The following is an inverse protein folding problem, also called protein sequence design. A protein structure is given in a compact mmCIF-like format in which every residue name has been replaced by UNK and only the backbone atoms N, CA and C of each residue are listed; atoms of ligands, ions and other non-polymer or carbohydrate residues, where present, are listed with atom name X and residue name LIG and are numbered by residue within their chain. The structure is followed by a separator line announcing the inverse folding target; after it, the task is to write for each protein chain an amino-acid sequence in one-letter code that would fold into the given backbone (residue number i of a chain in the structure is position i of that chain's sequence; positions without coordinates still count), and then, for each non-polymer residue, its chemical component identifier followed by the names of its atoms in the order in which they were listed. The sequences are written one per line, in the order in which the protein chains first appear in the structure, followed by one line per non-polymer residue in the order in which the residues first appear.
data_IF_180818939749
#
_entry.id   IF_180818939749
#
_cell.length_a   1.000
_cell.length_b   1.000
_cell.length_c   1.000
_cell.angle_alpha   90.00
_cell.angle_beta   90.00
_cell.angle_gamma   90.00
#
_symmetry.space_group_name_H-M   'P 1'
#
loop_
_entity.id
_entity.type
_entity.pdbx_description
1 polymer ?
#
# COMPACT_ATOMS: atom_id res chain seq x y z
N UNK A 1 -29.28 -13.85 -60.82
CA UNK A 1 -28.89 -12.94 -59.75
C UNK A 1 -28.89 -13.05 -58.43
N UNK A 2 -27.67 -13.35 -57.76
CA UNK A 2 -27.92 -14.07 -56.55
C UNK A 2 -27.17 -13.16 -55.72
N UNK A 3 -28.02 -12.09 -54.64
CA UNK A 3 -27.26 -10.91 -53.82
C UNK A 3 -26.74 -11.80 -52.82
N UNK A 4 -25.74 -12.06 -52.46
CA UNK A 4 -24.49 -11.98 -51.19
C UNK A 4 -25.19 -11.19 -50.11
N UNK A 5 -25.74 -11.36 -49.12
CA UNK A 5 -25.70 -9.99 -47.80
C UNK A 5 -24.88 -10.68 -47.21
N UNK A 6 -23.75 -10.00 -46.72
CA UNK A 6 -22.56 -10.19 -45.87
C UNK A 6 -22.84 -9.56 -44.50
N UNK A 7 -23.62 -10.18 -43.61
CA UNK A 7 -23.77 -9.91 -42.14
C UNK A 7 -22.68 -9.41 -41.31
N UNK A 8 -22.35 -8.23 -41.05
CA UNK A 8 -21.03 -7.87 -40.51
C UNK A 8 -21.26 -8.36 -39.17
N UNK A 9 -20.87 -9.54 -38.35
CA UNK A 9 -20.64 -9.69 -36.84
C UNK A 9 -20.18 -8.60 -36.04
N UNK A 10 -20.35 -7.78 -35.52
CA UNK A 10 -19.83 -6.71 -34.74
C UNK A 10 -20.02 -7.57 -32.91
N UNK A 11 -18.37 -8.11 -32.96
CA UNK A 11 -17.97 -8.28 -31.79
C UNK A 11 -17.98 -7.30 -30.90
N UNK A 12 -18.92 -7.29 -29.69
CA UNK A 12 -18.85 -5.89 -28.73
C UNK A 12 -17.81 -6.76 -27.69
N UNK A 13 -16.70 -6.56 -27.72
CA UNK A 13 -15.80 -6.82 -26.63
C UNK A 13 -16.27 -6.48 -25.34
N UNK A 14 -16.92 -6.49 -24.70
CA UNK A 14 -17.32 -6.04 -23.09
C UNK A 14 -16.02 -6.34 -22.23
N UNK A 15 -15.19 -5.53 -21.97
CA UNK A 15 -13.83 -5.62 -21.21
C UNK A 15 -14.64 -4.83 -19.65
N UNK A 16 -14.39 -5.86 -19.28
CA UNK A 16 -14.79 -5.92 -17.66
C UNK A 16 -13.62 -4.50 -17.14
N UNK A 17 -14.33 -3.24 -17.12
CA UNK A 17 -13.48 -2.10 -16.44
C UNK A 17 -13.73 -2.47 -15.11
N UNK A 18 -12.21 -2.99 -14.09
CA UNK A 18 -12.33 -2.85 -12.63
C UNK A 18 -12.68 -2.10 -12.35
N UNK A 19 -13.79 -2.06 -11.44
CA UNK A 19 -13.87 -0.29 -11.13
C UNK A 19 -12.89 0.21 -10.23
N UNK A 20 -11.98 1.14 -10.05
CA UNK A 20 -11.16 1.63 -8.68
C UNK A 20 -11.57 1.92 -7.86
N UNK A 21 -11.23 1.43 -6.53
CA UNK A 21 -11.98 1.38 -5.68
C UNK A 21 -11.83 2.79 -5.11
N UNK A 22 -12.41 3.36 -4.46
CA UNK A 22 -12.52 4.62 -3.55
C UNK A 22 -12.43 4.90 -1.95
N UNK A 23 -11.29 5.39 -1.53
CA UNK A 23 -11.46 5.48 0.46
C UNK A 23 -11.49 7.16 0.60
N UNK A 24 -12.16 7.41 1.42
CA UNK A 24 -12.34 8.49 2.29
C UNK A 24 -11.61 8.61 3.44
N UNK A 25 -10.23 9.66 3.47
CA UNK A 25 -8.96 10.32 4.50
C UNK A 25 -9.74 11.35 5.04
N UNK A 26 -10.15 10.69 6.25
CA UNK A 26 -10.63 11.84 6.96
C UNK A 26 -9.11 12.85 7.74
N UNK A 27 -9.94 14.18 8.19
CA UNK A 27 -8.65 14.70 8.99
C UNK A 27 -8.68 14.32 10.20
N UNK A 28 -7.54 14.23 10.88
CA UNK A 28 -6.88 13.63 12.28
C UNK A 28 -7.77 15.07 13.09
N UNK A 29 -8.51 14.52 13.86
CA UNK A 29 -9.04 15.73 15.05
C UNK A 29 -8.36 16.05 16.23
N UNK A 30 -7.12 15.32 16.11
CA UNK A 30 -5.83 15.36 17.34
C UNK A 30 -4.53 15.01 16.79
N UNK A 31 -3.72 15.55 17.47
CA UNK A 31 -2.16 14.98 17.73
C UNK A 31 -2.31 13.17 17.68
N UNK A 32 -1.44 12.84 16.57
CA UNK A 32 -1.51 11.25 16.36
C UNK A 32 0.17 11.31 17.62
N UNK A 33 0.20 10.25 18.20
CA UNK A 33 1.42 9.36 18.74
C UNK A 33 1.45 8.01 17.98
N UNK A 34 2.72 7.57 17.43
CA UNK A 34 3.05 6.68 16.55
C UNK A 34 3.14 5.66 17.63
N UNK A 35 2.52 4.84 17.81
CA UNK A 35 2.68 3.77 18.67
C UNK A 35 2.30 2.11 18.78
N UNK A 36 1.69 2.46 17.59
CA UNK A 36 1.49 0.97 16.50
C UNK A 36 0.09 0.18 17.36
N UNK A 37 -0.93 1.50 18.30
CA UNK A 37 -1.79 0.47 18.89
C UNK A 37 -3.18 0.90 17.98
N UNK A 38 -3.90 0.00 17.19
CA UNK A 38 -4.97 -0.19 16.30
C UNK A 38 -6.22 0.69 17.12
N UNK A 39 -6.54 0.42 18.61
CA UNK A 39 -7.34 0.87 19.05
C UNK A 39 -7.68 1.94 19.88
N UNK A 40 -6.07 2.95 19.49
CA UNK A 40 -6.46 4.49 20.19
C UNK A 40 -7.66 5.30 19.43
N UNK A 41 -8.26 6.23 20.65
CA UNK A 41 -9.28 7.32 19.79
C UNK A 41 -9.16 7.77 18.21
N UNK A 42 -7.53 8.19 18.20
CA UNK A 42 -7.55 8.68 16.79
C UNK A 42 -8.05 7.54 15.76
N UNK A 43 -7.96 6.24 15.61
CA UNK A 43 -8.45 5.32 14.97
C UNK A 43 -10.01 5.12 14.89
N UNK A 44 -9.99 5.18 16.07
CA UNK A 44 -11.90 4.29 16.58
C UNK A 44 -12.95 5.05 16.00
N UNK A 45 -12.65 6.08 15.08
CA UNK A 45 -13.93 6.37 14.00
C UNK A 45 -13.63 6.26 12.48
N UNK A 46 -12.34 5.47 12.10
CA UNK A 46 -11.53 5.66 11.02
C UNK A 46 -11.99 4.40 10.32
N UNK A 47 -12.35 4.31 9.22
CA UNK A 47 -13.29 2.83 8.65
C UNK A 47 -11.82 2.31 7.96
N UNK A 48 -12.00 0.82 8.27
CA UNK A 48 -10.96 0.05 7.63
C UNK A 48 -10.70 0.45 6.21
N UNK A 49 -9.41 0.40 5.65
CA UNK A 49 -9.33 -0.30 4.07
C UNK A 49 -9.43 -1.78 4.24
N UNK A 50 -10.14 -2.72 3.69
CA UNK A 50 -9.49 -4.34 3.26
C UNK A 50 -8.60 -4.52 2.24
N UNK A 51 -7.69 -5.39 2.53
CA UNK A 51 -6.71 -5.56 1.84
C UNK A 51 -6.65 -6.95 1.12
N UNK A 52 -8.28 -7.10 0.44
CA UNK A 52 -8.43 -8.50 -0.05
C UNK A 52 -8.13 -9.56 -1.36
N UNK A 53 -7.67 -8.12 -2.65
CA UNK A 53 -7.77 -8.92 -3.30
C UNK A 53 -6.36 -9.77 -3.82
N UNK A 54 -6.81 -10.82 -3.91
CA UNK A 54 -5.50 -11.93 -4.53
C UNK A 54 -4.97 -11.65 -5.73
N UNK A 55 -3.62 -11.44 -5.81
CA UNK A 55 -2.92 -11.89 -6.87
C UNK A 55 -2.05 -13.05 -6.93
N UNK A 56 -1.55 -14.15 -7.94
CA UNK A 56 -1.29 -15.49 -8.11
C UNK A 56 -1.97 -16.50 -7.20
N UNK A 57 -1.18 -17.26 -7.09
CA UNK A 57 -1.78 -18.59 -6.11
C UNK A 57 -2.28 -18.40 -5.24
N UNK A 58 -2.81 -19.35 -4.81
CA UNK A 58 -3.60 -19.33 -3.51
C UNK A 58 -2.57 -19.69 -1.91
N UNK A 59 -2.38 -19.27 -0.94
CA UNK A 59 -1.52 -19.14 0.06
C UNK A 59 -2.23 -20.34 0.64
N UNK A 60 -1.33 -20.74 1.24
CA UNK A 60 -2.05 -21.87 2.55
C UNK A 60 -2.99 -21.26 3.89
N UNK A 61 -2.63 -19.77 3.83
CA UNK A 61 -3.43 -19.79 4.75
C UNK A 61 -3.64 -18.31 4.49
N UNK A 62 -4.86 -17.59 4.48
CA UNK A 62 -5.21 -16.42 4.11
C UNK A 62 -4.59 -15.07 5.30
N UNK A 63 -3.77 -13.97 4.99
CA UNK A 63 -3.92 -13.36 5.58
C UNK A 63 -5.34 -12.05 6.10
N UNK A 64 -5.40 -12.03 6.84
CA UNK A 64 -6.58 -10.42 7.17
C UNK A 64 -5.74 -9.44 7.69
N UNK A 65 -6.01 -8.38 6.65
CA UNK A 65 -5.39 -7.70 6.41
C UNK A 65 -5.84 -6.07 6.17
N UNK A 66 -6.12 -5.21 6.93
CA UNK A 66 -6.67 -4.38 6.96
C UNK A 66 -5.87 -2.61 7.49
N UNK A 67 -6.19 -1.61 6.81
CA UNK A 67 -5.53 -0.10 6.77
C UNK A 67 -6.27 0.50 7.26
N UNK A 68 -5.84 1.94 7.67
CA UNK A 68 -6.19 3.24 8.05
C UNK A 68 -5.52 4.13 8.00
N UNK A 69 -6.20 5.31 7.53
CA UNK A 69 -5.65 6.61 6.96
C UNK A 69 -6.27 7.86 7.41
N UNK A 70 -5.55 8.38 8.44
CA UNK A 70 -5.83 9.97 7.86
C UNK A 70 -4.62 10.92 8.11
N UNK A 71 -5.05 12.15 7.95
CA UNK A 71 -4.13 13.53 7.58
C UNK A 71 -4.22 14.61 8.45
N UNK A 72 -3.47 15.28 8.80
CA UNK A 72 -3.29 16.74 9.17
C UNK A 72 -2.62 17.91 7.99
N UNK A 73 -2.36 19.08 8.32
CA UNK A 73 -1.65 19.55 7.82
C UNK A 73 -0.77 19.82 7.24
N UNK A 74 0.23 18.55 8.04
CA UNK A 74 1.84 18.52 7.68
C UNK A 74 2.13 16.87 7.22
N UNK A 75 1.60 15.94 7.50
CA UNK A 75 1.23 15.06 7.65
C UNK A 75 0.34 13.82 6.95
N UNK A 76 0.65 12.86 6.53
CA UNK A 76 -0.26 11.36 6.73
C UNK A 76 0.17 10.78 7.09
N UNK A 77 -0.88 9.64 8.04
CA UNK A 77 -0.73 8.73 9.13
C UNK A 77 -1.24 7.81 8.53
N UNK A 78 -1.00 6.61 8.29
CA UNK A 78 -1.21 5.43 8.27
C UNK A 78 -1.28 3.85 9.26
N UNK A 79 -2.25 3.43 9.75
CA UNK A 79 -1.86 2.20 10.38
C UNK A 79 -2.43 0.79 9.73
N UNK A 80 -1.48 -0.07 9.98
CA UNK A 80 -2.11 -1.35 9.27
C UNK A 80 -2.48 -2.62 10.39
N UNK A 81 -3.09 -3.29 10.56
CA UNK A 81 -3.73 -4.46 11.42
C UNK A 81 -3.51 -5.74 10.45
N UNK A 82 -3.02 -7.00 10.81
CA UNK A 82 -2.86 -8.02 9.77
C UNK A 82 -2.84 -9.14 11.12
N UNK A 83 -3.49 -9.99 10.62
CA UNK A 83 -4.42 -11.35 10.99
C UNK A 83 -3.32 -12.16 10.68
N UNK A 84 -2.08 -12.95 10.78
CA UNK A 84 -1.28 -13.29 10.08
C UNK A 84 -1.05 -14.95 10.44
N UNK A 85 0.03 -15.71 9.49
CA UNK A 85 0.39 -17.17 10.04
C UNK A 85 2.20 -17.19 9.17
N UNK A 86 2.49 -17.90 9.42
CA UNK A 86 3.82 -17.57 9.00
C UNK A 86 4.50 -16.31 9.10
N UNK A 87 4.99 -15.40 10.12
CA UNK A 87 5.91 -14.22 9.89
C UNK A 87 6.82 -14.20 10.46
N UNK A 88 7.66 -13.64 9.39
CA UNK A 88 9.05 -13.96 9.27
C UNK A 88 9.23 -11.63 9.43
N UNK A 89 10.61 -11.70 9.75
CA UNK A 89 11.13 -10.51 9.93
C UNK A 89 12.62 -10.32 9.61
N UNK A 90 13.46 -10.37 8.93
CA UNK A 90 14.88 -11.15 8.87
C UNK A 90 16.06 -9.89 8.42
N UNK A 91 15.14 -8.97 7.39
CA UNK A 91 15.37 -7.61 6.91
C UNK A 91 15.58 -6.19 7.90
N UNK A 92 16.94 -6.19 8.48
CA UNK A 92 16.78 -5.08 9.10
C UNK A 92 17.56 -3.94 8.26
N UNK A 93 17.77 -4.01 7.26
CA UNK A 93 18.63 -2.23 6.70
C UNK A 93 17.55 -2.14 5.69
N UNK A 94 17.40 -0.21 5.78
CA UNK A 94 16.71 0.44 5.07
C UNK A 94 16.96 0.14 3.55
N UNK A 95 15.98 0.11 2.91
CA UNK A 95 15.77 -0.14 1.49
C UNK A 95 16.22 -1.51 0.91
N UNK A 96 16.53 -2.59 1.90
CA UNK A 96 16.79 -4.15 1.68
C UNK A 96 15.48 -4.42 1.25
N UNK A 97 15.25 -6.34 0.82
CA UNK A 97 14.48 -6.64 0.13
C UNK A 97 13.29 -6.76 1.43
N UNK A 98 12.16 -5.69 1.67
CA UNK A 98 11.37 -5.98 2.55
C UNK A 98 9.90 -6.62 2.46
N UNK A 99 9.69 -6.77 1.17
CA UNK A 99 8.73 -7.43 0.65
C UNK A 99 9.00 -9.11 0.18
N UNK A 100 10.38 -9.66 0.41
CA UNK A 100 10.21 -10.96 1.03
C UNK A 100 10.13 -11.47 2.72
N UNK A 101 10.31 -10.55 3.26
CA UNK A 101 9.42 -11.04 4.72
C UNK A 101 7.97 -10.31 5.00
N UNK A 102 6.99 -10.63 5.59
CA UNK A 102 6.09 -10.53 6.29
C UNK A 102 5.93 -8.83 5.62
N UNK A 103 5.40 -8.46 4.94
CA UNK A 103 5.56 -6.77 4.29
C UNK A 103 3.95 -6.05 4.33
N UNK A 104 4.01 -5.00 4.55
CA UNK A 104 2.31 -4.09 4.34
C UNK A 104 2.99 -3.09 3.49
N UNK A 105 2.80 -2.45 2.27
CA UNK A 105 2.51 -1.42 1.70
C UNK A 105 2.02 -0.65 1.07
N UNK A 106 2.42 0.83 1.18
CA UNK A 106 1.74 1.86 0.31
C UNK A 106 2.28 2.49 -0.54
N UNK A 107 1.87 2.40 -1.92
CA UNK A 107 2.26 2.77 -2.94
C UNK A 107 1.23 4.25 -2.97
N UNK A 108 1.61 5.62 -3.21
CA UNK A 108 0.79 6.69 -3.23
C UNK A 108 1.24 7.54 -4.06
N UNK A 109 0.73 8.45 -5.05
CA UNK A 109 0.44 9.63 -5.78
C UNK A 109 0.51 10.70 -5.47
N UNK A 110 1.19 11.55 -4.89
CA UNK A 110 0.68 12.79 -4.06
C UNK A 110 0.43 14.23 -5.04
N UNK A 111 0.93 14.36 -6.09
CA UNK A 111 0.82 14.66 -7.58
C UNK A 111 0.18 14.57 -7.99
N UNK A 112 -0.98 15.18 -7.66
CA UNK A 112 -2.59 14.85 -9.07
C UNK A 112 -2.17 15.24 -9.83
N UNK A 113 -1.19 15.95 -10.85
CA UNK A 113 -1.01 16.34 -12.05
C UNK A 113 0.06 15.14 -12.92
N UNK A 114 0.54 13.96 -12.12
CA UNK A 114 1.59 13.36 -12.54
C UNK A 114 1.43 12.05 -11.56
N UNK A 115 0.04 11.56 -12.08
CA UNK A 115 -0.46 10.46 -11.29
C UNK A 115 -0.08 8.95 -11.56
N UNK A 116 1.01 9.17 -12.87
CA UNK A 116 1.75 7.80 -12.66
C UNK A 116 3.07 7.87 -11.89
N UNK A 117 3.55 8.58 -11.37
CA UNK A 117 4.58 9.00 -10.35
C UNK A 117 4.07 9.06 -9.41
N UNK A 118 5.17 8.12 -8.29
CA UNK A 118 4.78 7.47 -6.71
C UNK A 118 5.70 7.36 -5.85
N UNK A 119 5.61 7.30 -4.75
CA UNK A 119 6.37 6.53 -3.59
C UNK A 119 5.83 5.22 -3.50
N UNK A 120 6.65 4.43 -3.27
CA UNK A 120 6.33 3.00 -2.73
C UNK A 120 7.11 2.64 -1.52
N UNK A 121 6.21 3.04 -0.13
CA UNK A 121 6.70 2.67 1.08
C UNK A 121 6.42 1.16 1.19
N UNK A 122 7.43 0.43 1.79
CA UNK A 122 7.06 -0.80 1.98
C UNK A 122 7.73 -1.01 3.31
N UNK A 123 7.14 -1.57 4.56
CA UNK A 123 7.74 -2.47 5.78
C UNK A 123 7.68 -3.71 6.52
N UNK A 124 8.31 -4.16 6.51
CA UNK A 124 8.44 -5.38 6.74
C UNK A 124 7.82 -5.50 8.65
N UNK A 125 7.28 -6.55 8.96
CA UNK A 125 6.57 -6.49 10.34
C UNK A 125 7.56 -6.06 11.17
N UNK A 126 8.93 -6.30 11.20
CA UNK A 126 9.68 -5.81 12.48
C UNK A 126 10.10 -4.32 11.85
N UNK A 127 9.47 -3.70 11.41
CA UNK A 127 9.45 -1.60 10.80
C UNK A 127 10.20 -1.61 10.15
N UNK A 128 11.15 -2.52 9.69
CA UNK A 128 12.22 -2.10 8.25
C UNK A 128 11.41 -1.47 7.39
N UNK A 129 11.47 -0.10 6.99
CA UNK A 129 11.40 0.40 5.78
C UNK A 129 12.11 0.46 4.56
N UNK A 130 11.21 0.22 2.75
CA UNK A 130 11.71 0.42 2.29
C UNK A 130 11.27 1.68 1.06
N UNK A 131 11.82 2.93 0.85
CA UNK A 131 11.19 3.63 0.33
C UNK A 131 11.92 4.23 -1.26
N UNK A 132 10.78 4.04 -2.64
CA UNK A 132 11.53 4.68 -3.65
C UNK A 132 10.60 5.56 -4.02
N UNK A 133 10.96 6.81 -4.59
CA UNK A 133 10.39 7.79 -5.54
C UNK A 133 9.92 7.32 -6.84
N UNK A 134 9.42 6.89 -7.98
CA UNK A 134 9.07 5.95 -9.22
C UNK A 134 9.09 7.08 -9.86
N UNK A 135 9.23 7.51 -11.13
CA UNK A 135 8.90 7.98 -12.36
C UNK A 135 8.72 7.20 -12.85
N UNK A 136 9.19 6.11 -13.83
CA UNK A 136 8.66 5.03 -14.61
C UNK A 136 9.42 3.50 -13.76
N UNK A 137 7.96 2.60 -13.92
CA UNK A 137 8.01 1.89 -12.66
C UNK A 137 8.93 0.49 -13.43
N UNK A 138 9.58 0.24 -12.96
CA UNK A 138 10.72 -0.67 -13.21
C UNK A 138 11.98 -0.06 -13.85
N UNK A 139 12.00 1.14 -14.04
CA UNK A 139 13.32 1.55 -15.22
C UNK A 139 13.43 2.58 -13.85
N UNK A 140 12.86 3.83 -13.66
CA UNK A 140 13.67 5.23 -13.49
C UNK A 140 12.89 5.12 -11.95
N UNK A 141 13.75 5.13 -10.84
CA UNK A 141 13.13 5.69 -9.22
C UNK A 141 14.46 6.22 -8.88
N UNK A 142 14.04 6.87 -7.70
CA UNK A 142 15.34 7.57 -6.63
C UNK A 142 14.83 6.87 -5.34
N UNK A 143 15.86 6.34 -4.75
CA UNK A 143 15.52 5.49 -3.55
C UNK A 143 16.00 7.17 -2.46
N UNK A 144 15.06 6.71 -1.53
CA UNK A 144 15.22 7.72 -0.41
C UNK A 144 16.51 7.69 0.68
N UNK A 145 17.38 8.48 0.80
CA UNK A 145 18.12 8.13 1.71
C UNK A 145 17.99 8.41 3.24
N UNK A 146 18.55 7.26 3.72
CA UNK A 146 18.80 6.69 5.59
C UNK A 146 18.02 8.32 6.33
N UNK A 147 19.13 9.61 6.05
CA UNK A 147 18.20 10.59 6.64
C UNK A 147 17.10 11.47 6.12
N UNK A 148 16.44 10.60 4.95
CA UNK A 148 15.01 10.85 4.78
C UNK A 148 14.15 10.02 5.01
N UNK A 149 14.45 8.42 5.47
CA UNK A 149 13.80 7.61 5.79
C UNK A 149 13.65 7.90 7.32
N UNK A 150 14.76 8.57 8.11
CA UNK A 150 14.44 8.75 9.49
C UNK A 150 13.37 10.24 9.86
N UNK A 151 12.78 10.56 8.88
CA UNK A 151 11.77 11.80 9.10
C UNK A 151 10.87 10.86 9.43
N UNK A 152 10.55 9.55 8.36
CA UNK A 152 8.92 8.72 8.82
C UNK A 152 8.95 8.09 10.12
N UNK A 153 8.46 8.42 10.98
CA UNK A 153 8.24 7.69 12.19
C UNK A 153 7.07 6.27 12.17
N UNK A 154 7.68 5.57 12.49
CA UNK A 154 7.14 4.11 12.72
C UNK A 154 7.52 3.58 14.07
N UNK A 155 5.94 2.77 14.08
CA UNK A 155 6.01 1.51 15.10
C UNK A 155 5.48 0.63 14.73
N UNK A 156 5.95 -0.58 15.38
CA UNK A 156 5.74 -1.89 15.48
C UNK A 156 5.42 -2.87 16.14
N UNK A 157 4.59 -3.51 16.17
CA UNK A 157 4.10 -4.38 17.53
C UNK A 157 4.83 -5.76 17.76
N UNK A 158 5.60 -6.19 16.58
CA UNK A 158 6.32 -7.33 16.70
C UNK A 158 8.01 -6.75 17.18
N UNK A 159 8.92 -7.53 17.73
CA UNK A 159 10.39 -7.28 17.46
C UNK A 159 10.85 -7.00 15.97
N UNK A 160 12.02 -6.79 16.02
CA UNK A 160 12.54 -5.66 14.79
C UNK A 160 12.81 -7.21 14.10
N UNK A 161 13.50 -8.42 14.29
CA UNK A 161 13.57 -9.80 14.40
C UNK A 161 12.96 -10.75 14.51
N UNK A 162 11.85 -11.13 13.62
CA UNK A 162 11.01 -12.31 13.57
C UNK A 162 11.73 -13.44 13.02
N UNK A 163 12.84 -14.31 13.93
CA UNK A 163 13.59 -15.57 13.20
C UNK A 163 13.73 -16.55 14.42
N UNK A 164 13.20 -17.55 14.08
CA UNK A 164 12.85 -18.33 13.04
C UNK A 164 11.40 -17.95 13.05
N UNK A 165 10.63 -18.06 11.81
CA UNK A 165 9.67 -18.09 11.26
C UNK A 165 8.21 -17.94 12.50
N UNK A 166 7.32 -17.25 12.85
CA UNK A 166 6.26 -17.66 13.81
C UNK A 166 5.35 -18.32 12.91
N UNK A 167 5.44 -19.52 13.21
CA UNK A 167 4.32 -20.66 12.09
C UNK A 167 2.47 -20.53 13.33
N UNK A 168 2.30 -20.46 13.74
CA UNK A 168 1.03 -19.59 14.70
C UNK A 168 0.40 -18.85 13.88
N UNK A 169 -0.95 -18.79 14.26
CA UNK A 169 -1.30 -17.31 14.20
C UNK A 169 -1.42 -16.40 15.04
N UNK A 170 -0.77 -15.08 14.26
CA UNK A 170 -0.91 -13.40 15.45
C UNK A 170 -1.37 -12.72 14.53
N UNK A 171 -1.42 -11.83 15.78
CA UNK A 171 -2.40 -10.17 14.79
C UNK A 171 -0.69 -9.42 15.06
N UNK A 172 -0.52 -8.74 14.13
CA UNK A 172 0.84 -7.47 14.32
C UNK A 172 0.36 -6.31 13.66
N UNK A 173 1.04 -5.42 13.83
CA UNK A 173 0.59 -4.02 13.48
C UNK A 173 2.17 -3.27 13.15
N UNK A 174 1.89 -2.51 12.07
CA UNK A 174 2.77 -1.16 11.64
C UNK A 174 1.85 -0.15 11.69
N UNK A 175 2.38 0.82 12.25
CA UNK A 175 2.17 2.45 12.52
C UNK A 175 2.92 3.09 11.75
N UNK A 176 2.73 4.32 11.11
CA UNK A 176 3.55 5.26 10.88
C UNK A 176 2.76 6.86 10.26
N UNK A 177 3.97 7.67 10.38
CA UNK A 177 3.77 9.31 10.04
C UNK A 177 4.45 9.77 9.15
N UNK A 178 3.97 10.07 7.54
CA UNK A 178 5.17 10.71 6.60
C UNK A 178 4.72 12.12 6.42
N UNK A 179 5.83 12.97 6.58
CA UNK A 179 6.03 14.07 6.80
C UNK A 179 6.00 14.33 5.44
N UNK A 180 4.47 15.67 4.91
CA UNK A 180 4.39 15.55 3.49
C UNK A 180 5.55 17.05 2.96
N UNK A 181 6.34 17.79 3.71
CA UNK A 181 7.45 18.29 3.11
C UNK A 181 8.67 17.24 2.87
N UNK A 182 9.08 16.29 3.62
CA UNK A 182 10.01 15.34 2.88
C UNK A 182 9.40 15.14 1.64
N UNK A 183 8.28 15.14 0.83
CA UNK A 183 7.86 14.40 -0.35
C UNK A 183 8.22 15.90 -1.32
N UNK A 184 8.08 16.61 -0.49
CA UNK A 184 8.46 17.72 -1.60
C UNK A 184 9.70 17.63 -2.31
N UNK A 185 10.71 17.22 -1.57
CA UNK A 185 12.08 17.26 -2.38
C UNK A 185 12.33 16.44 -3.98
N UNK A 186 11.18 15.33 -3.80
CA UNK A 186 11.00 14.41 -5.11
C UNK A 186 9.98 14.86 -6.35
N UNK A 187 8.46 15.92 -5.99
CA UNK A 187 7.74 16.17 -6.46
C UNK A 187 6.97 17.03 -5.71
N UNK A 188 6.14 17.77 -6.90
CA UNK A 188 5.08 18.80 -6.41
C UNK A 188 3.97 17.84 -5.62
N UNK A 189 4.18 18.51 -4.29
CA UNK A 189 2.41 17.67 -3.34
C UNK A 189 1.20 18.13 -3.59
N UNK A 190 0.16 17.79 -4.41
CA UNK A 190 -0.86 18.29 -4.04
C UNK A 190 -1.36 18.13 -2.49
N UNK A 191 -1.38 18.91 -1.82
CA UNK A 191 -1.60 19.14 -0.48
C UNK A 191 -3.22 18.51 0.04
N UNK A 192 -2.76 17.55 1.12
CA UNK A 192 -4.22 17.34 1.59
C UNK A 192 -5.42 18.35 1.97
N UNK A 193 -6.14 18.40 1.67
CA UNK A 193 -7.51 19.33 1.91
C UNK A 193 -8.64 18.62 1.51
N UNK A 194 -9.64 18.85 2.36
CA UNK A 194 -11.24 18.62 1.58
C UNK A 194 -11.08 18.78 -0.08
N UNK A 195 -11.69 17.85 -0.40
CA UNK A 195 -11.87 17.30 -1.64
C UNK A 195 -10.98 17.03 -2.83
N UNK A 196 -9.06 17.52 -2.40
CA UNK A 196 -8.21 16.59 -3.21
C UNK A 196 -8.35 15.36 -2.63
N UNK A 197 -7.80 14.42 -3.92
CA UNK A 197 -7.53 13.34 -4.42
C UNK A 197 -6.22 13.19 -4.40
N UNK A 198 -5.26 12.14 -4.08
CA UNK A 198 -4.47 11.34 -4.51
C UNK A 198 -4.95 10.00 -5.43
N UNK A 199 -4.09 9.28 -6.21
CA UNK A 199 -3.76 8.00 -6.30
C UNK A 199 -3.09 6.85 -5.19
N UNK A 200 -3.56 5.99 -5.43
CA UNK A 200 -3.08 5.07 -4.35
C UNK A 200 -3.09 3.32 -4.26
N UNK A 201 -2.34 2.32 -3.68
CA UNK A 201 -3.21 0.94 -3.27
C UNK A 201 -2.28 1.08 -2.08
N UNK A 202 -2.66 -0.10 -1.33
CA UNK A 202 -2.32 -0.99 -0.27
C UNK A 202 -2.16 -1.85 -0.37
N UNK A 203 -1.28 -2.37 0.34
CA UNK A 203 -0.82 -4.54 -0.30
C UNK A 203 -0.13 -5.16 0.96
N UNK A 204 -0.24 -6.20 1.12
CA UNK A 204 0.23 -7.54 1.95
C UNK A 204 1.20 -8.16 0.88
N UNK A 205 2.02 -8.30 1.36
CA UNK A 205 2.72 -9.06 0.58
C UNK A 205 4.08 -10.98 1.73
N UNK A 206 4.48 -11.53 1.20
CA UNK A 206 5.45 -12.27 2.12
C UNK A 206 6.17 -13.65 1.03
N UNK A 207 7.00 -12.32 0.12
CA UNK A 207 7.57 -13.27 -0.96
C UNK A 207 8.03 -14.79 -0.87
N UNK A 208 9.05 -14.28 0.66
CA UNK A 208 9.95 -15.54 0.83
C UNK A 208 9.76 -15.77 2.07
N UNK A 209 8.69 -15.99 2.59
CA UNK A 209 7.85 -16.60 3.86
C UNK A 209 7.24 -18.16 3.37
N UNK A 210 7.17 -19.10 4.59
CA UNK A 210 6.60 -20.71 4.22
C UNK A 210 5.18 -20.30 3.79
N UNK A 211 4.41 -19.05 3.24
CA UNK A 211 3.29 -18.48 2.68
C UNK A 211 3.37 -17.78 2.21
N UNK A 212 3.68 -17.77 0.52
CA UNK A 212 3.80 -16.48 -0.16
C UNK A 212 2.87 -15.77 -0.68
N UNK A 213 2.29 -14.57 -0.81
CA UNK A 213 1.53 -14.53 -1.27
C UNK A 213 1.34 -12.86 -1.60
N UNK A 214 -0.19 -12.22 -1.83
CA UNK A 214 -0.06 -10.86 -2.67
C UNK A 214 -1.30 -10.71 -2.70
N UNK A 215 -1.37 -9.67 -1.68
CA UNK A 215 -2.85 -8.69 -1.62
C UNK A 215 -2.98 -7.86 -2.02
N UNK A 216 -3.92 -6.99 -2.51
CA UNK A 216 -3.99 -5.67 -2.95
C UNK A 216 -5.53 -4.49 -2.20
N UNK A 217 -5.42 -3.85 -2.01
CA UNK A 217 -7.43 -3.00 -1.64
C UNK A 217 -7.62 -2.79 -3.40
N UNK A 218 -7.14 -1.84 -4.10
CA UNK A 218 -7.63 -2.13 -5.76
C UNK A 218 -7.11 -3.11 -6.08
N UNK A 219 -8.16 -3.80 -6.62
CA UNK A 219 -7.96 -5.18 -7.64
C UNK A 219 -6.53 -5.00 -8.97
N UNK A 220 -5.84 -5.33 -9.09
CA UNK A 220 -4.87 -5.56 -10.17
C UNK A 220 -4.93 -6.42 -10.68
N UNK A 221 -5.57 -6.57 -12.24
CA UNK A 221 -5.48 -7.76 -12.99
C UNK A 221 -4.48 -7.77 -13.76
N UNK A 222 -3.31 -8.62 -13.10
CA UNK A 222 -1.75 -8.68 -14.34
C UNK A 222 -1.46 -10.65 -14.30
N UNK A 223 -1.08 -11.03 -15.23
CA UNK A 223 -0.72 -12.79 -14.67
C UNK A 223 -0.08 -13.09 -14.14
N UNK A 224 1.11 -12.53 -13.56
CA UNK A 224 2.11 -12.52 -12.55
C UNK A 224 2.21 -11.60 -11.23
N UNK A 225 1.87 -11.39 -9.81
CA UNK A 225 1.94 -10.45 -8.80
C UNK A 225 3.16 -9.47 -9.21
N UNK A 226 1.90 -8.15 -9.11
CA UNK A 226 2.92 -7.00 -9.70
C UNK A 226 2.55 -5.35 -9.06
N UNK A 227 2.50 -5.04 -8.17
CA UNK A 227 2.57 -3.73 -7.59
C UNK A 227 2.25 -2.60 -8.06
N UNK A 228 4.33 -2.93 -8.84
CA UNK A 228 4.15 -1.51 -9.91
C UNK A 228 3.53 -1.48 -10.74
N UNK A 229 1.97 -1.33 -10.91
CA UNK A 229 1.24 -0.69 -11.68
C UNK A 229 -0.10 0.31 -11.13
N UNK A 230 0.95 1.81 -11.69
CA UNK A 230 -0.31 2.81 -10.99
C UNK A 230 -1.66 3.10 -11.49
N UNK A 231 -1.75 2.29 -12.97
CA UNK A 231 -3.05 2.12 -13.32
C UNK A 231 -4.06 2.01 -12.75
N UNK A 232 -3.74 0.71 -11.88
CA UNK A 232 -4.68 0.21 -10.68
C UNK A 232 -4.94 0.94 -9.76
N UNK A 233 -4.03 1.77 -9.44
CA UNK A 233 -4.06 2.62 -8.04
C UNK A 233 -5.94 3.19 -8.21
N UNK A 234 -6.31 2.65 -6.71
CA UNK A 234 -8.09 3.77 -6.36
C UNK A 234 -7.10 4.69 -5.89
N UNK A 235 -8.86 5.77 -5.48
CA UNK A 235 -8.85 6.98 -5.55
C UNK A 235 -8.86 7.46 -3.47
N UNK A 236 -7.89 8.28 -2.97
CA UNK A 236 -8.05 8.42 -1.85
C UNK A 236 -8.57 9.87 -2.26
N UNK A 237 -9.53 10.07 -0.97
CA UNK A 237 -10.28 11.53 -0.95
C UNK A 237 -10.24 12.12 0.04
N UNK A 238 -9.87 13.24 0.09
CA UNK A 238 -9.74 13.92 1.40
C UNK A 238 -10.65 15.00 2.01
N UNK A 239 -11.13 14.34 3.30
CA UNK A 239 -12.13 15.24 3.79
C UNK A 239 -12.36 16.65 4.83
#
# INVERSE_FOLDING_TARGET
MIRLYFILLTVCVCGTVCAQLKYKVAAAGEKITIDGKWDKAAWQKVKPIKIENRMGDEPRFRPLTEAKMVYDATNVYVIFRVHDKFVKSTVTKYNGHVSGDSCVEFFFSPNSAEPGHYFNLEVNAGGTPLIFFITNPRKESVKLSDVQIDQIEIAHSLPEVVDPEIANEVTWTIEYRIPLEMLKHFTNVTMPNPGVTWRANFYKTGSDTSNPHYYTWSPVSNPVPNFHLPAYFGTLTFE
#
